data_IF_462332402322
#
_entry.id   IF_462332402322
#
_cell.length_a   1.000
_cell.length_b   1.000
_cell.length_c   1.000
_cell.angle_alpha   90.00
_cell.angle_beta   90.00
_cell.angle_gamma   90.00
#
_symmetry.space_group_name_H-M   'P 1'
#
loop_
_entity.id
_entity.type
_entity.pdbx_description
1 polymer ?
#
# COMPACT_ATOMS: atom_id res chain seq x y z
N UNK A 1 -6.40 33.01 8.41
CA UNK A 1 -7.06 32.54 6.91
C UNK A 1 -8.82 32.54 6.59
N UNK A 2 -9.11 33.39 6.08
CA UNK A 2 -10.50 33.93 6.27
C UNK A 2 -11.33 32.23 5.20
N UNK A 3 -11.99 31.35 5.92
CA UNK A 3 -12.28 30.25 4.75
C UNK A 3 -13.67 30.35 4.70
N UNK A 4 -14.56 31.57 4.49
CA UNK A 4 -15.61 31.85 3.86
C UNK A 4 -15.82 31.63 2.53
N UNK A 5 -14.50 32.02 1.90
CA UNK A 5 -14.74 32.25 0.50
C UNK A 5 -14.13 30.29 -0.15
N UNK A 6 -14.14 29.41 0.99
CA UNK A 6 -13.77 27.85 0.21
C UNK A 6 -15.38 27.90 0.06
N UNK A 7 -15.15 27.11 -1.03
CA UNK A 7 -16.66 26.41 -1.32
C UNK A 7 -16.46 24.94 -2.04
N UNK A 8 -17.45 23.85 -1.57
CA UNK A 8 -17.12 22.57 -1.96
C UNK A 8 -17.15 22.13 -3.59
N UNK A 9 -16.19 21.46 -4.05
CA UNK A 9 -16.09 21.39 -5.17
C UNK A 9 -16.80 20.60 -5.79
N UNK A 10 -16.76 19.32 -4.84
CA UNK A 10 -17.73 18.10 -5.50
C UNK A 10 -18.49 17.82 -4.18
N UNK A 11 -18.90 16.49 -4.22
CA UNK A 11 -20.04 15.94 -2.91
C UNK A 11 -20.56 14.64 -3.42
N UNK A 12 -20.10 13.44 -3.17
CA UNK A 12 -19.94 12.02 -3.45
C UNK A 12 -20.48 11.77 -1.95
N UNK A 13 -21.99 11.45 -2.51
CA UNK A 13 -23.12 10.43 -1.65
C UNK A 13 -22.35 8.86 -1.61
N UNK A 14 -22.16 8.61 -0.48
CA UNK A 14 -21.24 7.33 -0.41
C UNK A 14 -22.82 6.40 -0.43
N UNK A 15 -22.29 4.82 -0.97
CA UNK A 15 -23.37 3.91 -0.57
C UNK A 15 -23.49 3.31 0.78
N UNK A 16 -22.49 3.62 1.50
CA UNK A 16 -22.94 3.55 2.96
C UNK A 16 -22.49 4.81 3.98
N UNK A 17 -22.98 4.88 4.98
CA UNK A 17 -22.98 5.68 5.87
C UNK A 17 -22.45 5.22 6.67
N UNK A 18 -20.47 6.19 6.40
CA UNK A 18 -19.58 6.24 6.51
C UNK A 18 -19.00 7.53 7.24
N UNK A 19 -18.32 7.46 8.59
CA UNK A 19 -18.00 9.13 9.32
C UNK A 19 -16.32 9.27 8.67
N UNK A 20 -15.64 8.72 8.62
CA UNK A 20 -14.22 8.64 8.38
C UNK A 20 -13.64 7.03 7.21
N UNK A 21 -12.49 7.62 6.21
CA UNK A 21 -11.95 6.70 5.16
C UNK A 21 -10.58 7.24 4.70
N UNK A 22 -10.07 6.49 4.23
CA UNK A 22 -8.78 6.28 3.48
C UNK A 22 -9.30 6.66 2.01
N UNK A 23 -8.70 7.39 1.21
CA UNK A 23 -8.81 7.28 -0.23
C UNK A 23 -7.69 7.58 -0.88
N UNK A 24 -8.08 7.08 -2.36
CA UNK A 24 -6.64 7.22 -3.56
C UNK A 24 -7.32 7.77 -4.72
N UNK A 25 -6.82 8.45 -5.00
CA UNK A 25 -7.28 8.75 -6.82
C UNK A 25 -6.62 8.77 -7.79
N UNK A 26 -7.08 8.15 -8.58
CA UNK A 26 -6.83 7.40 -9.80
C UNK A 26 -7.89 7.69 -10.92
N UNK A 27 -7.35 7.95 -12.44
CA UNK A 27 -8.33 7.73 -13.24
C UNK A 27 -8.76 6.29 -13.73
N UNK A 28 -9.68 5.62 -12.98
CA UNK A 28 -10.58 4.35 -13.09
C UNK A 28 -11.09 4.43 -14.43
N UNK A 29 -11.28 4.80 -15.09
CA UNK A 29 -12.12 4.86 -16.51
C UNK A 29 -10.78 4.99 -17.93
N UNK A 30 -10.01 5.92 -17.93
CA UNK A 30 -9.22 6.41 -18.83
C UNK A 30 -9.83 7.82 -19.78
N UNK A 31 -10.88 8.20 -18.77
CA UNK A 31 -11.46 9.49 -19.48
C UNK A 31 -10.45 10.81 -18.90
N UNK A 32 -9.47 10.81 -18.61
CA UNK A 32 -8.12 11.90 -17.98
C UNK A 32 -8.95 12.58 -16.69
N UNK A 33 -10.22 12.13 -15.89
CA UNK A 33 -10.52 12.57 -14.68
C UNK A 33 -10.71 11.58 -13.73
N UNK A 34 -9.36 12.38 -12.63
CA UNK A 34 -9.73 11.19 -11.30
C UNK A 34 -10.89 11.04 -10.49
N UNK A 35 -10.89 9.28 -10.24
CA UNK A 35 -11.88 8.71 -9.52
C UNK A 35 -11.88 8.61 -8.44
N UNK A 36 -12.14 7.75 -7.48
CA UNK A 36 -12.08 7.57 -6.19
C UNK A 36 -12.00 6.03 -5.65
N UNK A 37 -11.30 5.54 -4.57
CA UNK A 37 -11.55 4.58 -3.98
C UNK A 37 -10.69 4.85 -2.50
N UNK A 38 -12.03 4.12 -2.17
CA UNK A 38 -12.34 4.85 -0.36
C UNK A 38 -12.26 3.32 0.57
N UNK A 39 -11.28 3.37 1.23
CA UNK A 39 -11.37 1.99 2.05
C UNK A 39 -11.91 2.41 3.22
N UNK A 40 -13.05 2.17 4.07
CA UNK A 40 -13.48 1.89 5.48
C UNK A 40 -13.70 1.07 6.09
N UNK A 41 -14.28 1.08 7.98
CA UNK A 41 -13.97 2.68 8.14
C UNK A 41 -12.47 2.73 8.62
N UNK A 42 -11.88 4.53 8.53
CA UNK A 42 -10.61 4.52 9.02
C UNK A 42 -10.17 4.28 10.54
N UNK A 43 -9.54 3.34 10.54
CA UNK A 43 -8.87 2.51 12.31
C UNK A 43 -7.99 3.36 12.67
N UNK A 44 -7.69 4.31 13.22
CA UNK A 44 -6.15 4.71 13.47
C UNK A 44 -5.81 3.92 14.53
N UNK A 45 -5.49 2.81 14.16
CA UNK A 45 -4.86 1.98 15.82
C UNK A 45 -3.29 1.56 15.39
N UNK A 46 -2.45 2.45 16.01
CA UNK A 46 -1.36 1.62 15.88
C UNK A 46 -1.00 0.22 16.17
N UNK A 47 0.37 -0.23 15.52
CA UNK A 47 0.22 -1.71 15.81
C UNK A 47 0.98 -2.01 17.14
N UNK A 48 0.86 -1.10 18.34
CA UNK A 48 1.45 -1.37 19.58
C UNK A 48 0.06 -1.70 20.74
N UNK A 49 -1.00 -1.24 19.88
CA UNK A 49 -2.02 -1.21 20.91
C UNK A 49 -3.21 -2.69 20.38
N UNK A 50 -3.70 -2.85 21.42
CA UNK A 50 -4.70 -4.09 21.55
C UNK A 50 -5.95 -4.16 19.53
N UNK A 51 -5.51 -5.20 18.86
CA UNK A 51 -6.11 -5.25 17.64
C UNK A 51 -7.65 -5.12 18.07
N UNK A 52 -8.46 -4.99 16.99
CA UNK A 52 -9.78 -4.89 16.63
C UNK A 52 -10.75 -6.10 16.74
N UNK A 53 -10.94 -6.31 18.18
CA UNK A 53 -11.98 -7.33 18.64
C UNK A 53 -13.55 -7.27 18.59
N UNK A 54 -13.49 -6.14 18.03
CA UNK A 54 -15.42 -5.50 17.36
C UNK A 54 -15.56 -6.85 15.91
N UNK A 55 -14.43 -7.47 15.52
CA UNK A 55 -15.05 -7.95 13.96
C UNK A 55 -14.57 -7.29 12.61
N UNK A 56 -15.04 -5.96 13.11
CA UNK A 56 -15.09 -5.35 12.10
C UNK A 56 -13.51 -5.59 10.95
N UNK A 57 -14.67 -5.27 9.45
CA UNK A 57 -12.98 -5.55 8.56
C UNK A 57 -13.40 -4.14 7.71
N UNK A 58 -11.96 -4.10 7.07
CA UNK A 58 -12.40 -3.17 5.75
C UNK A 58 -12.77 -3.83 4.66
N UNK A 59 -13.54 -2.80 4.56
CA UNK A 59 -14.56 -2.75 3.17
C UNK A 59 -13.69 -1.60 1.91
N UNK A 60 -13.67 -1.71 0.72
CA UNK A 60 -12.77 -0.82 -0.36
C UNK A 60 -14.10 -0.51 -1.17
N UNK A 61 -13.61 0.12 -1.52
CA UNK A 61 -15.77 0.92 -2.67
C UNK A 61 -14.53 2.09 -3.80
N UNK A 62 -15.13 1.64 -5.04
CA UNK A 62 -14.69 2.76 -6.26
C UNK A 62 -16.03 3.38 -6.66
N UNK A 63 -15.63 4.36 -6.80
CA UNK A 63 -16.86 5.69 -7.20
C UNK A 63 -15.82 6.31 -8.45
N UNK A 64 -16.86 6.90 -9.68
CA UNK A 64 -16.29 7.55 -10.65
C UNK A 64 -16.38 8.82 -10.23
N UNK A 65 -15.32 9.80 -11.10
CA UNK A 65 -15.81 11.37 -10.04
C UNK A 65 -17.49 11.80 -10.21
N UNK A 66 -18.49 11.61 -10.90
CA UNK A 66 -19.20 12.05 -11.05
C UNK A 66 -20.34 11.65 -9.62
N UNK A 67 -19.58 10.70 -8.96
CA UNK A 67 -19.98 9.77 -8.07
C UNK A 67 -21.12 8.56 -8.32
N UNK A 68 -20.93 7.99 -9.48
CA UNK A 68 -21.29 6.63 -10.20
C UNK A 68 -20.76 5.42 -9.36
N UNK A 69 -21.02 4.86 -8.26
CA UNK A 69 -20.73 3.73 -7.63
C UNK A 69 -20.25 2.56 -8.46
N UNK A 70 -19.27 2.32 -8.39
CA UNK A 70 -18.65 1.02 -9.08
C UNK A 70 -18.70 -0.49 -8.56
N UNK A 71 -18.20 -0.46 -7.55
CA UNK A 71 -17.84 -1.85 -6.30
C UNK A 71 -17.71 -1.56 -5.35
N UNK A 72 -18.41 -2.60 -4.64
CA UNK A 72 -17.79 -2.71 -3.40
C UNK A 72 -17.31 -4.24 -2.30
N UNK A 73 -15.99 -4.44 -1.92
CA UNK A 73 -15.89 -5.50 -1.83
C UNK A 73 -15.16 -5.80 0.44
N UNK A 74 -15.61 -6.57 0.63
CA UNK A 74 -14.75 -6.53 1.77
C UNK A 74 -13.36 -7.34 2.21
N UNK A 75 -12.38 -6.90 3.06
CA UNK A 75 -10.82 -7.60 2.65
C UNK A 75 -10.73 -8.29 3.63
N UNK A 76 -12.27 -8.98 4.19
CA UNK A 76 -11.97 -9.84 5.36
C UNK A 76 -10.80 -9.93 6.38
N UNK A 77 -11.27 -10.93 7.06
CA UNK A 77 -10.47 -11.45 8.85
C UNK A 77 -8.94 -11.10 8.57
N UNK A 78 -8.49 -11.46 7.14
CA UNK A 78 -7.34 -11.63 7.14
C UNK A 78 -6.32 -10.38 6.97
N UNK A 79 -7.23 -9.30 6.74
CA UNK A 79 -6.50 -7.76 6.87
C UNK A 79 -7.33 -6.82 8.26
N UNK A 80 -6.24 -6.75 8.56
CA UNK A 80 -6.10 -6.00 9.99
C UNK A 80 -6.28 -4.91 9.58
N UNK A 81 -7.08 -3.60 10.75
CA UNK A 81 -7.67 -2.65 10.67
C UNK A 81 -6.11 -2.20 11.47
N UNK A 82 -5.78 -1.22 11.03
CA UNK A 82 -4.91 0.00 11.37
C UNK A 82 -4.15 0.82 10.71
N UNK A 83 -3.29 1.95 10.94
CA UNK A 83 -2.84 3.01 10.14
C UNK A 83 -1.67 2.03 9.13
N UNK A 84 -0.75 1.46 9.53
CA UNK A 84 -0.04 0.58 8.45
C UNK A 84 -0.19 -0.56 8.42
N UNK A 85 -1.02 -1.30 8.43
CA UNK A 85 -1.41 -2.56 8.33
C UNK A 85 -1.74 -3.13 6.84
N UNK A 86 -2.08 -2.27 5.86
CA UNK A 86 -3.01 -3.05 4.48
C UNK A 86 -3.02 -1.64 4.00
N UNK A 87 -1.78 -1.00 3.44
CA UNK A 87 -1.26 -0.34 2.41
C UNK A 87 -2.39 -0.77 1.44
N UNK A 88 -3.03 0.24 0.25
CA UNK A 88 -2.86 0.32 -0.75
C UNK A 88 -2.82 1.83 -1.39
N UNK A 89 -2.57 1.38 -2.97
CA UNK A 89 -2.67 2.72 -3.73
C UNK A 89 -3.57 2.47 -5.28
N UNK A 90 -3.57 3.26 -5.85
CA UNK A 90 -3.95 2.98 -7.18
C UNK A 90 -3.12 3.96 -8.42
N UNK A 91 -2.97 3.51 -9.06
CA UNK A 91 -1.97 3.67 -10.84
C UNK A 91 -2.49 3.40 -11.58
N UNK A 92 -2.12 3.57 -12.67
CA UNK A 92 -1.89 2.80 -14.32
C UNK A 92 -0.58 2.20 -14.47
N UNK A 93 -1.07 1.05 -13.84
CA UNK A 93 0.45 0.18 -13.80
C UNK A 93 1.03 -0.77 -15.03
N UNK A 94 -0.03 -0.77 -15.50
CA UNK A 94 0.30 -1.60 -16.95
C UNK A 94 0.55 -0.63 -18.37
N UNK A 95 0.25 0.58 -18.17
CA UNK A 95 0.35 1.45 -19.28
C UNK A 95 -0.53 1.86 -20.08
N UNK A 96 -2.15 1.53 -19.55
CA UNK A 96 -3.06 1.43 -20.64
C UNK A 96 -3.98 2.89 -20.82
N UNK A 97 -3.85 3.48 -19.71
CA UNK A 97 -4.40 4.58 -19.58
C UNK A 97 -5.54 4.59 -18.22
N UNK A 98 -6.20 3.66 -17.65
CA UNK A 98 -6.54 3.05 -16.76
C UNK A 98 -6.16 2.94 -15.52
N UNK A 99 -6.44 3.28 -14.51
CA UNK A 99 -5.47 2.37 -12.85
C UNK A 99 -6.15 1.69 -12.71
N UNK A 100 -5.09 0.94 -12.33
CA UNK A 100 -5.09 -0.49 -11.13
C UNK A 100 -5.21 0.02 -9.88
N UNK A 101 -5.66 -0.80 -8.81
CA UNK A 101 -5.59 -0.85 -7.34
C UNK A 101 -4.30 -1.70 -7.13
N UNK A 102 -3.25 -1.62 -6.39
CA UNK A 102 -2.35 -2.56 -5.72
C UNK A 102 -2.83 -2.21 -4.32
N UNK A 103 -2.73 -3.58 -3.89
CA UNK A 103 -2.60 -3.72 -2.15
C UNK A 103 -2.12 -4.89 -1.43
N UNK A 104 -2.83 -4.53 -0.08
CA UNK A 104 -2.39 -6.02 0.68
C UNK A 104 -3.78 -6.61 0.51
N UNK A 105 -3.76 -7.97 0.29
CA UNK A 105 -5.04 -9.24 0.84
C UNK A 105 -4.54 -10.45 1.72
N UNK A 106 -5.35 -11.34 1.82
CA UNK A 106 -5.41 -12.49 2.08
C UNK A 106 -6.19 -13.55 2.18
N UNK A 107 -6.46 -14.36 1.84
CA UNK A 107 -7.04 -15.25 2.18
C UNK A 107 -8.55 -15.33 2.64
N UNK A 108 -9.56 -15.68 2.17
CA UNK A 108 -10.71 -15.38 3.02
C UNK A 108 -11.11 -16.08 4.16
N UNK A 109 -10.17 -17.57 4.45
CA UNK A 109 -9.99 -18.15 5.60
C UNK A 109 -9.57 -17.85 6.38
N UNK A 110 -8.12 -16.90 6.07
CA UNK A 110 -7.56 -16.20 7.57
C UNK A 110 -8.31 -15.52 8.12
N UNK A 111 -8.14 -15.88 9.54
CA UNK A 111 -8.49 -15.40 11.00
C UNK A 111 -7.73 -14.52 11.47
N UNK A 112 -8.34 -13.85 12.74
CA UNK A 112 -7.74 -13.38 13.44
C UNK A 112 -7.49 -13.85 14.84
N UNK A 113 -6.75 -13.83 16.05
CA UNK A 113 -6.34 -14.75 16.68
C UNK A 113 -7.19 -13.63 17.79
N UNK A 114 -7.10 -14.40 19.28
CA UNK A 114 -8.23 -13.93 20.27
C UNK A 114 -7.85 -12.42 20.78
N UNK A 115 -6.57 -11.87 20.51
CA UNK A 115 -6.91 -10.40 20.14
C UNK A 115 -6.67 -9.96 19.24
N UNK A 116 -7.67 -10.03 18.33
CA UNK A 116 -7.64 -9.33 16.99
C UNK A 116 -6.82 -9.08 16.21
N UNK A 117 -5.30 -10.24 16.22
CA UNK A 117 -4.40 -10.06 15.31
C UNK A 117 -4.12 -10.71 14.41
N UNK A 118 -3.79 -10.70 13.28
CA UNK A 118 -3.40 -11.68 12.12
C UNK A 118 -1.76 -11.96 12.21
N UNK A 119 -1.45 -12.98 13.41
CA UNK A 119 -0.57 -13.27 13.51
C UNK A 119 0.55 -14.59 12.60
N UNK A 120 -0.68 -15.15 11.94
CA UNK A 120 0.07 -16.38 10.69
C UNK A 120 -1.30 -16.30 9.33
N UNK A 121 -0.56 -16.83 8.60
CA UNK A 121 -1.59 -17.26 7.32
C UNK A 121 -0.80 -16.53 5.94
N UNK A 122 -1.37 -17.07 4.87
CA UNK A 122 -0.45 -16.27 3.96
C UNK A 122 -1.33 -14.82 3.73
N UNK A 123 -0.18 -14.12 3.03
CA UNK A 123 -0.37 -12.64 2.89
C UNK A 123 -0.08 -12.53 1.22
N UNK A 124 -0.89 -11.44 0.62
CA UNK A 124 -0.07 -11.39 -0.94
C UNK A 124 -0.61 -9.73 -1.22
N UNK A 125 0.62 -9.44 -2.20
CA UNK A 125 0.22 -8.75 -2.96
C UNK A 125 -0.47 -8.80 -4.34
N UNK A 126 -1.92 -7.99 -4.16
CA UNK A 126 -2.92 -8.29 -4.70
C UNK A 126 -3.01 -6.86 -5.94
N UNK A 127 -3.14 -7.15 -7.24
CA UNK A 127 -3.75 -6.06 -8.38
C UNK A 127 -5.15 -6.19 -8.77
N UNK A 128 -6.40 -4.86 -8.52
CA UNK A 128 -6.97 -5.21 -9.11
C UNK A 128 -7.55 -4.21 -9.91
N UNK A 129 -8.23 -4.42 -11.01
CA UNK A 129 -9.05 -4.10 -12.23
C UNK A 129 -9.60 -2.42 -11.47
N UNK A 130 -9.32 -1.16 -11.65
CA UNK A 130 -9.80 -0.17 -11.13
C UNK A 130 -11.09 0.08 -11.28
N UNK A 131 -11.99 -0.32 -12.67
CA UNK A 131 -13.47 -0.36 -12.84
C UNK A 131 -13.96 -1.09 -12.35
N UNK A 132 -13.84 -2.82 -12.16
CA UNK A 132 -14.36 -3.81 -11.89
C UNK A 132 -14.43 -4.12 -10.44
N UNK A 133 -13.16 -4.30 -9.88
CA UNK A 133 -12.79 -4.83 -8.87
C UNK A 133 -12.04 -6.04 -8.58
N UNK A 134 -11.90 -6.79 -9.76
CA UNK A 134 -11.37 -8.06 -10.27
C UNK A 134 -10.16 -8.30 -9.74
N UNK A 135 -9.90 -9.40 -9.16
CA UNK A 135 -8.16 -9.39 -9.22
C UNK A 135 -7.50 -9.82 -10.95
N UNK A 136 -6.88 -9.29 -10.81
CA UNK A 136 -5.94 -9.62 -12.19
C UNK A 136 -4.60 -9.97 -12.13
N UNK A 137 -3.79 -9.56 -11.07
CA UNK A 137 -2.62 -10.76 -10.84
C UNK A 137 -2.23 -10.75 -9.09
N UNK A 138 -1.39 -11.12 -8.86
CA UNK A 138 -1.49 -11.77 -7.11
C UNK A 138 -0.04 -12.24 -7.20
N UNK A 139 0.67 -11.81 -6.12
CA UNK A 139 2.00 -12.48 -5.48
C UNK A 139 1.95 -12.39 -4.02
N UNK A 140 2.89 -13.25 -3.60
CA UNK A 140 3.03 -13.44 -1.98
C UNK A 140 3.89 -12.02 -1.71
N UNK A 141 3.50 -11.20 -0.24
CA UNK A 141 4.10 -10.26 0.47
C UNK A 141 5.07 -10.70 1.03
N UNK A 142 6.18 -9.93 1.26
CA UNK A 142 7.34 -10.09 1.97
C UNK A 142 7.01 -10.40 2.98
N UNK A 143 7.37 -12.06 3.58
CA UNK A 143 7.13 -13.21 4.27
C UNK A 143 7.65 -12.39 5.98
N UNK A 144 6.57 -12.66 6.62
CA UNK A 144 6.71 -13.05 8.14
C UNK A 144 7.79 -13.49 8.86
N UNK A 145 8.97 -12.53 9.25
CA UNK A 145 10.15 -13.79 9.84
C UNK A 145 10.65 -12.75 11.44
N UNK A 146 11.19 -13.58 12.15
CA UNK A 146 11.06 -13.07 13.67
C UNK A 146 12.38 -11.75 13.45
N UNK A 147 13.44 -11.71 12.09
CA UNK A 147 14.04 -10.56 11.96
C UNK A 147 13.89 -9.05 12.17
N UNK A 148 12.54 -9.01 11.78
CA UNK A 148 11.54 -7.81 11.70
C UNK A 148 11.24 -7.28 13.28
N UNK A 149 11.43 -8.15 14.34
CA UNK A 149 11.31 -8.26 15.51
C UNK A 149 9.93 -8.95 15.80
N UNK A 150 9.10 -8.42 16.95
CA UNK A 150 7.78 -8.57 17.45
C UNK A 150 6.37 -8.57 15.93
N UNK A 151 5.25 -9.33 16.40
CA UNK A 151 4.07 -9.69 15.60
C UNK A 151 3.33 -7.57 15.14
N UNK A 152 3.97 -7.13 15.92
CA UNK A 152 3.27 -5.96 16.05
C UNK A 152 4.68 -5.07 14.75
N UNK A 153 5.38 -5.23 14.90
CA UNK A 153 6.86 -4.99 13.95
C UNK A 153 6.70 -5.50 12.83
N UNK A 154 6.66 -7.03 12.58
CA UNK A 154 6.80 -7.63 11.29
C UNK A 154 5.42 -7.01 10.83
N UNK A 155 3.93 -6.68 11.69
CA UNK A 155 2.87 -5.81 10.95
C UNK A 155 3.06 -4.63 10.29
N UNK A 156 3.98 -3.97 9.99
CA UNK A 156 4.39 -2.86 9.23
C UNK A 156 4.56 -3.40 8.15
N UNK A 157 3.43 -2.49 7.55
CA UNK A 157 3.66 -2.46 5.62
C UNK A 157 3.37 -1.28 5.17
N UNK A 158 4.41 -1.03 3.81
CA UNK A 158 4.28 -0.02 3.29
C UNK A 158 4.15 -0.18 1.64
N UNK A 159 3.16 0.30 0.79
CA UNK A 159 3.51 -0.06 -0.49
C UNK A 159 3.46 1.36 -1.23
N UNK A 160 4.19 1.40 -2.00
CA UNK A 160 4.48 2.66 -3.14
C UNK A 160 4.26 2.46 -4.33
N UNK A 161 5.04 3.35 -5.29
CA UNK A 161 5.23 3.13 -6.85
C UNK A 161 6.28 3.83 -7.20
N UNK A 162 7.33 3.52 -8.02
CA UNK A 162 8.47 4.23 -8.37
C UNK A 162 8.86 3.89 -9.97
N UNK A 163 9.41 4.99 -10.26
CA UNK A 163 10.03 4.53 -11.36
C UNK A 163 11.35 4.50 -11.86
N UNK A 164 11.98 2.80 -11.51
CA UNK A 164 13.35 2.95 -10.91
C UNK A 164 13.87 2.64 -12.09
N UNK A 165 13.62 2.22 -13.43
CA UNK A 165 13.89 2.41 -14.95
C UNK A 165 13.68 3.72 -15.63
N UNK A 166 13.49 4.87 -14.83
CA UNK A 166 12.51 6.23 -15.36
C UNK A 166 11.56 5.56 -16.71
N UNK A 167 10.70 4.79 -16.18
CA UNK A 167 9.90 4.47 -17.61
C UNK A 167 8.54 3.61 -17.36
N UNK A 168 8.84 2.36 -16.55
CA UNK A 168 8.07 1.39 -16.02
C UNK A 168 7.53 1.76 -14.40
N UNK A 169 6.53 1.88 -14.27
CA UNK A 169 5.80 2.32 -12.96
C UNK A 169 5.85 1.59 -12.27
N UNK A 170 6.60 0.73 -10.68
CA UNK A 170 6.85 -0.15 -10.38
C UNK A 170 6.23 -0.59 -9.56
N UNK A 171 5.50 -1.42 -8.38
CA UNK A 171 5.06 -1.65 -7.41
C UNK A 171 5.74 -2.19 -6.12
N UNK A 172 5.94 -1.10 -5.27
CA UNK A 172 6.77 -1.37 -4.23
C UNK A 172 6.10 -2.10 -3.17
N UNK A 173 6.40 -3.40 -2.24
CA UNK A 173 5.92 -3.88 -1.41
C UNK A 173 6.86 -3.89 -0.11
N UNK A 174 6.95 -3.23 0.88
CA UNK A 174 7.55 -2.82 1.54
C UNK A 174 6.99 -3.99 3.17
N UNK A 175 8.00 -4.53 3.90
CA UNK A 175 7.61 -5.01 5.37
C UNK A 175 8.78 -4.53 5.66
N UNK A 176 8.46 -4.09 7.47
CA UNK A 176 9.09 -3.25 8.13
C UNK A 176 9.44 -2.38 8.83
N UNK A 177 10.04 -1.47 9.89
CA UNK A 177 10.97 -0.53 10.23
C UNK A 177 11.52 -0.09 10.83
N UNK A 178 11.39 -0.62 12.12
CA UNK A 178 12.39 -0.70 13.38
C UNK A 178 13.57 -1.93 13.92
N UNK A 179 13.68 -2.58 12.51
CA UNK A 179 14.44 -3.90 12.71
C UNK A 179 14.87 -4.10 11.25
N UNK A 180 14.63 -5.07 10.87
CA UNK A 180 15.12 -5.62 9.51
C UNK A 180 14.17 -4.89 8.40
N UNK A 181 14.57 -4.00 7.22
CA UNK A 181 13.47 -3.62 6.34
C UNK A 181 13.18 -4.45 5.07
N UNK A 182 12.40 -4.77 4.43
CA UNK A 182 12.73 -5.76 3.17
C UNK A 182 11.85 -4.59 1.91
N UNK A 183 11.97 -4.47 0.72
CA UNK A 183 11.73 -4.00 -0.24
C UNK A 183 11.65 -4.70 -1.32
N UNK A 184 10.54 -5.38 -2.10
CA UNK A 184 9.87 -5.90 -3.49
C UNK A 184 9.56 -4.53 -4.31
N UNK A 185 10.18 -4.66 -5.27
CA UNK A 185 9.67 -4.10 -6.45
C UNK A 185 9.23 -5.25 -7.75
N UNK A 186 7.67 -4.76 -8.09
CA UNK A 186 7.21 -5.73 -9.06
C UNK A 186 6.28 -4.78 -10.32
N UNK A 187 7.22 -5.48 -11.34
CA UNK A 187 6.26 -4.51 -12.70
C UNK A 187 4.87 -5.61 -12.72
N UNK A 188 3.35 -4.97 -13.11
CA UNK A 188 2.60 -5.20 -14.05
C UNK A 188 2.94 -5.26 -15.37
N UNK A 189 2.95 -6.98 -16.04
CA UNK A 189 2.60 -7.27 -17.87
C UNK A 189 1.76 -8.38 -17.88
N UNK A 190 1.03 -7.91 -18.93
CA UNK A 190 0.68 -8.98 -19.60
C UNK A 190 -0.57 -10.21 -18.25
N UNK A 191 -1.31 -9.12 -17.34
CA UNK A 191 -1.53 -9.15 -16.32
C UNK A 191 -1.10 -10.76 -15.25
N UNK A 192 0.43 -10.07 -14.95
CA UNK A 192 1.26 -11.03 -13.71
C UNK A 192 2.10 -9.83 -13.46
N UNK A 193 2.21 -10.38 -12.23
CA UNK A 193 3.66 -9.67 -11.61
C UNK A 193 4.61 -10.17 -11.84
N UNK A 194 5.86 -9.83 -12.47
CA UNK A 194 6.88 -10.50 -12.25
C UNK A 194 7.99 -9.36 -11.46
N UNK A 195 8.95 -10.12 -10.56
CA UNK A 195 9.83 -9.08 -9.33
C UNK A 195 10.83 -8.96 -10.65
N UNK A 196 11.10 -7.38 -10.09
CA UNK A 196 12.39 -7.01 -10.91
C UNK A 196 13.36 -6.75 -9.81
N UNK A 197 13.04 -6.81 -8.81
CA UNK A 197 14.04 -6.15 -7.60
C UNK A 197 13.57 -6.31 -6.59
N UNK A 198 14.45 -6.94 -5.23
CA UNK A 198 14.57 -6.99 -4.25
C UNK A 198 15.60 -7.01 -3.25
N UNK A 199 15.06 -5.85 -2.48
CA UNK A 199 16.26 -5.45 -1.25
C UNK A 199 15.65 -6.05 0.16
N UNK A 200 16.91 -6.47 0.71
CA UNK A 200 16.63 -7.16 1.90
C UNK A 200 18.34 -6.13 2.43
N UNK A 201 17.47 -4.88 3.66
CA UNK A 201 18.29 -4.43 4.43
C UNK A 201 19.80 -5.11 5.72
N UNK A 202 18.98 -6.45 5.85
CA UNK A 202 19.86 -7.41 6.68
C UNK A 202 21.33 -7.84 5.40
N UNK A 203 20.95 -8.10 4.29
CA UNK A 203 21.84 -8.53 3.12
C UNK A 203 22.65 -7.53 2.57
N UNK A 204 22.31 -6.55 2.76
CA UNK A 204 22.61 -5.47 1.98
C UNK A 204 23.58 -4.78 3.18
N UNK A 205 23.05 -4.24 4.57
CA UNK A 205 23.96 -3.22 5.74
C UNK A 205 23.29 -3.40 6.88
N UNK A 206 23.77 -3.89 7.66
CA UNK A 206 22.43 -4.45 8.78
C UNK A 206 22.77 -2.55 10.19
N UNK A 207 23.93 -2.06 9.83
CA UNK A 207 23.73 -0.42 9.97
C UNK A 207 22.12 -0.05 9.85
N UNK A 208 21.70 0.12 8.59
CA UNK A 208 20.44 0.36 8.27
C UNK A 208 19.33 0.10 8.99
N UNK A 209 18.98 -1.32 9.66
CA UNK A 209 18.23 -1.63 11.25
C UNK A 209 17.96 0.10 11.53
N UNK A 210 16.33 0.14 12.03
CA UNK A 210 16.40 0.89 12.71
C UNK A 210 16.40 1.95 12.18
N UNK A 211 16.58 2.50 10.77
CA UNK A 211 16.48 3.85 10.15
C UNK A 211 15.60 4.04 9.27
N UNK A 212 14.47 2.99 9.58
CA UNK A 212 13.00 3.00 8.84
C UNK A 212 11.90 4.42 8.91
N UNK A 213 10.95 4.86 8.90
CA UNK A 213 9.73 5.57 8.91
C UNK A 213 8.69 4.65 8.83
N UNK A 214 7.42 5.50 9.17
CA UNK A 214 6.09 5.11 8.78
C UNK A 214 5.79 5.43 7.27
N UNK A 215 6.25 5.93 6.78
CA UNK A 215 5.98 6.68 5.34
C UNK A 215 6.95 6.45 4.22
N UNK A 216 6.70 5.64 3.03
CA UNK A 216 7.89 5.20 2.23
C UNK A 216 7.51 6.70 1.23
N UNK A 217 8.18 7.55 0.55
CA UNK A 217 8.57 8.05 -0.75
C UNK A 217 9.31 7.65 -1.70
N UNK A 218 9.08 8.39 -3.31
CA UNK A 218 9.45 7.58 -3.77
C UNK A 218 9.78 9.20 -5.12
N UNK A 219 10.91 9.37 -5.58
CA UNK A 219 10.88 10.43 -6.30
C UNK A 219 12.77 10.49 -6.83
N UNK A 220 12.74 10.97 -7.83
CA UNK A 220 14.02 11.16 -8.49
C UNK A 220 14.59 12.56 -7.72
N UNK A 221 15.49 11.97 -7.17
CA UNK A 221 16.30 13.04 -5.73
C UNK A 221 17.68 13.47 -6.47
N UNK A 222 18.09 12.59 -7.33
CA UNK A 222 19.48 12.96 -8.04
C UNK A 222 19.62 13.41 -9.54
N UNK A 223 18.12 13.30 -9.95
CA UNK A 223 18.27 14.18 -10.85
C UNK A 223 18.49 12.92 -12.23
N UNK A 224 18.59 11.80 -12.24
CA UNK A 224 19.41 10.74 -13.01
C UNK A 224 18.29 10.67 -14.42
N UNK A 225 16.88 10.49 -13.72
CA UNK A 225 15.64 10.29 -14.31
C UNK A 225 14.87 8.86 -13.86
N UNK A 226 15.25 8.39 -12.47
CA UNK A 226 14.85 7.13 -12.38
C UNK A 226 14.25 8.06 -10.63
N UNK A 227 13.68 6.78 -10.13
CA UNK A 227 13.26 7.47 -8.23
C UNK A 227 14.20 6.88 -7.96
N UNK A 228 14.35 7.22 -6.64
CA UNK A 228 14.74 6.55 -5.02
C UNK A 228 13.94 6.27 -4.42
N UNK A 229 13.89 5.29 -3.70
CA UNK A 229 13.04 5.09 -2.53
C UNK A 229 13.61 5.45 -1.25
N UNK A 230 12.85 6.82 -0.62
CA UNK A 230 13.36 7.01 0.38
C UNK A 230 12.55 5.95 1.96
N UNK A 231 13.20 5.31 2.47
CA UNK A 231 12.49 4.63 3.90
C UNK A 231 12.87 4.85 5.19
N UNK A 232 12.78 6.41 5.62
CA UNK A 232 13.26 7.31 6.93
C UNK A 232 14.26 7.83 6.44
N UNK A 233 15.44 7.63 7.63
CA UNK A 233 17.15 7.81 7.14
C UNK A 233 17.75 7.04 6.19
N UNK A 234 16.97 6.16 5.54
CA UNK A 234 17.45 5.50 4.16
C UNK A 234 17.08 5.91 3.07
N UNK A 235 17.69 5.39 2.16
CA UNK A 235 17.01 6.10 0.84
C UNK A 235 18.00 4.24 -0.09
N UNK A 236 17.04 4.55 -1.38
CA UNK A 236 17.66 3.38 -2.16
C UNK A 236 17.17 3.68 -3.21
N UNK A 237 18.35 3.54 -3.87
CA UNK A 237 18.13 3.56 -5.49
C UNK A 237 17.91 2.06 -6.31
N UNK A 238 17.59 2.03 -7.96
CA UNK A 238 17.50 0.14 -8.02
C UNK A 238 18.69 -0.14 -8.29
N UNK A 239 19.32 -0.28 -7.59
CA UNK A 239 20.70 -0.91 -7.50
C UNK A 239 20.71 -1.57 -5.63
N UNK A 240 20.17 -0.67 -5.10
CA UNK A 240 19.95 -0.80 -3.67
C UNK A 240 20.36 0.30 -2.75
N UNK A 241 21.04 0.02 -1.74
CA UNK A 241 21.48 1.05 -0.70
C UNK A 241 22.41 2.22 -1.32
N UNK A 242 21.70 3.12 -1.88
CA UNK A 242 22.32 4.34 -2.31
C UNK A 242 22.72 5.86 -1.06
N UNK A 243 21.95 5.80 0.06
CA UNK A 243 22.36 6.60 1.07
C UNK A 243 21.63 5.92 2.57
N UNK A 244 22.98 6.39 3.54
CA UNK A 244 22.73 6.20 4.70
C UNK A 244 22.44 6.84 5.64
N UNK A 245 22.60 6.80 7.26
CA UNK A 245 23.54 7.65 8.19
C UNK A 245 24.68 7.99 8.18
N UNK A 246 25.43 8.95 7.72
CA UNK A 246 26.81 9.41 7.23
C UNK A 246 27.37 8.83 8.85
N UNK A 247 28.28 8.17 8.58
CA UNK A 247 29.34 7.44 9.68
C UNK A 247 30.02 9.09 10.93
#
# INVERSE_FOLDING_TARGET
VDFSILRDYQSIKLNRNIKAGKIAVADLNGDGIYDYIIRTPEKNVDPGMPGTLDGSTYQIEAYLSDGTFLWSKDLGQGIEPGVWYSPFIAYDFNGDGKAEIALKTAPETTQRNEKGRVDSGEEYLSVWDGMTGKEIARVDWPERNDRYGNLVRQNRNQIGMAYLDGKTPYILACRGTYKLMTVDAWQLKDNKLERAWRWDGDEENPVVRSMGSHNMVCGDVDEDGKDEILLGSCMLDETGLYYGLPD
#
